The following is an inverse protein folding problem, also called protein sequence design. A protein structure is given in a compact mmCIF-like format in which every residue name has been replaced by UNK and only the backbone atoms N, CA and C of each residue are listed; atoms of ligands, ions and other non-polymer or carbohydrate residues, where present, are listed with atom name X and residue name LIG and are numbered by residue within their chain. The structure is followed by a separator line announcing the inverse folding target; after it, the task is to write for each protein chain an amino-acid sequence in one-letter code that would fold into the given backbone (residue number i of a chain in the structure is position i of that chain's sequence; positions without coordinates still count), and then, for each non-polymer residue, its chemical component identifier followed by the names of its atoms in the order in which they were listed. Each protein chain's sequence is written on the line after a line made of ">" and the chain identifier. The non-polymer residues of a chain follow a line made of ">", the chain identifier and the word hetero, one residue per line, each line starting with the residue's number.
data_IF_422813142423
#
_entry.id   IF_422813142423
#
_cell.length_a   1.000
_cell.length_b   1.000
_cell.length_c   1.000
_cell.angle_alpha   90.00
_cell.angle_beta   90.00
_cell.angle_gamma   90.00
#
_symmetry.space_group_name_H-M   'P 1'
#
loop_
_entity.id
_entity.type
_entity.pdbx_description
1 polymer ?
#
# COMPACT_ATOMS: atom_id res chain seq x y z
N UNK A 1 -32.29 74.69 -5.00
CA UNK A 1 -30.88 74.72 -4.73
C UNK A 1 -30.63 73.39 -5.16
N UNK A 2 -30.72 73.88 -6.82
CA UNK A 2 -29.26 73.61 -7.42
C UNK A 2 -28.09 73.36 -6.75
N UNK A 3 -27.22 72.23 -7.00
CA UNK A 3 -26.26 72.39 -8.51
C UNK A 3 -26.41 71.17 -9.02
N UNK A 4 -26.67 70.44 -10.29
CA UNK A 4 -25.88 69.51 -10.45
C UNK A 4 -24.40 70.16 -11.66
N UNK A 5 -23.53 68.85 -11.39
CA UNK A 5 -22.35 69.20 -12.38
C UNK A 5 -22.32 68.15 -12.95
N UNK A 6 -22.45 67.21 -13.71
CA UNK A 6 -22.17 67.39 -15.43
C UNK A 6 -20.07 67.72 -15.36
N UNK A 7 -20.07 66.72 -16.42
CA UNK A 7 -19.91 66.10 -17.39
C UNK A 7 -18.15 65.25 -17.77
N UNK A 8 -17.98 64.60 -19.11
CA UNK A 8 -17.76 63.52 -19.08
C UNK A 8 -16.46 63.39 -20.05
N UNK A 9 -16.31 62.03 -20.05
CA UNK A 9 -15.80 61.45 -21.28
C UNK A 9 -14.02 62.11 -22.24
N UNK A 10 -13.44 61.59 -22.75
CA UNK A 10 -12.71 59.86 -23.23
C UNK A 10 -11.41 59.81 -24.31
N UNK A 11 -11.06 58.89 -24.33
CA UNK A 11 -9.76 58.37 -25.65
C UNK A 11 -8.59 58.20 -24.86
N UNK A 12 -7.83 57.04 -25.60
CA UNK A 12 -8.15 55.47 -26.36
C UNK A 12 -7.31 55.56 -26.19
N UNK A 13 -6.85 53.60 -26.64
CA UNK A 13 -6.12 52.96 -26.79
C UNK A 13 -4.87 53.30 -27.74
N UNK A 14 -3.75 52.42 -27.59
CA UNK A 14 -3.68 51.12 -28.23
C UNK A 14 -2.52 49.91 -27.71
N UNK A 15 -3.03 48.62 -27.55
CA UNK A 15 -1.60 47.50 -28.35
C UNK A 15 -1.16 47.40 -27.03
N UNK A 16 -1.50 46.07 -27.14
CA UNK A 16 0.30 44.80 -25.96
C UNK A 16 -0.64 43.61 -25.75
N UNK A 17 -0.57 42.18 -27.04
CA UNK A 17 -0.69 41.62 -26.74
C UNK A 17 -0.98 40.54 -25.84
N UNK A 18 -1.94 39.56 -26.36
CA UNK A 18 -2.15 38.21 -25.41
C UNK A 18 -1.18 37.78 -25.08
N UNK A 19 -1.11 36.86 -23.52
CA UNK A 19 -0.67 35.67 -23.52
C UNK A 19 -0.31 35.83 -22.18
N UNK A 20 -1.68 35.42 -20.98
CA UNK A 20 -1.91 34.80 -19.78
C UNK A 20 -0.72 33.78 -20.29
N UNK A 21 0.35 33.33 -19.55
CA UNK A 21 1.44 31.90 -19.63
C UNK A 21 0.20 30.96 -19.40
N UNK A 22 -1.01 30.33 -19.45
CA UNK A 22 -0.93 28.66 -19.57
C UNK A 22 0.09 27.53 -19.29
N UNK A 23 0.79 27.49 -18.23
CA UNK A 23 1.51 26.99 -17.61
C UNK A 23 0.90 25.39 -18.52
N UNK A 24 1.78 24.76 -19.69
CA UNK A 24 1.75 23.61 -20.03
C UNK A 24 1.46 22.10 -19.18
N UNK A 25 0.10 21.74 -18.71
CA UNK A 25 -0.08 20.77 -17.98
C UNK A 25 0.29 19.39 -19.01
N UNK A 26 1.49 19.42 -19.67
CA UNK A 26 1.88 18.64 -20.23
C UNK A 26 3.66 18.25 -19.57
N UNK A 27 4.17 18.40 -18.33
CA UNK A 27 4.92 17.89 -17.67
C UNK A 27 5.03 16.90 -17.07
N UNK A 28 3.47 16.15 -16.71
CA UNK A 28 2.99 14.92 -16.01
C UNK A 28 2.82 13.81 -17.02
N UNK A 29 3.56 13.88 -17.92
CA UNK A 29 3.64 12.34 -18.56
C UNK A 29 5.50 12.44 -18.48
N UNK A 30 5.47 11.19 -17.90
CA UNK A 30 6.47 10.08 -18.20
C UNK A 30 8.05 11.16 -17.81
N UNK A 31 8.38 11.05 -16.93
CA UNK A 31 9.95 11.50 -16.88
C UNK A 31 10.01 10.24 -15.60
N UNK A 32 9.75 9.14 -16.28
CA UNK A 32 11.09 7.99 -15.10
C UNK A 32 12.46 8.06 -15.34
N UNK A 33 12.66 9.17 -14.68
CA UNK A 33 14.10 8.90 -14.43
C UNK A 33 14.71 8.00 -13.45
N UNK A 34 15.43 7.72 -13.78
CA UNK A 34 16.01 6.52 -13.22
C UNK A 34 17.12 7.56 -12.17
N UNK A 35 15.71 7.98 -10.76
CA UNK A 35 16.10 8.71 -9.80
C UNK A 35 16.50 7.39 -8.75
N UNK A 36 17.35 6.81 -8.48
CA UNK A 36 17.57 5.89 -7.15
C UNK A 36 16.84 6.48 -6.37
N UNK A 37 16.16 6.03 -6.09
CA UNK A 37 15.46 6.28 -4.58
C UNK A 37 16.39 6.65 -3.58
N UNK A 38 16.81 7.80 -2.97
CA UNK A 38 17.88 7.96 -1.66
C UNK A 38 17.51 7.22 -0.70
N UNK A 39 18.50 6.17 -0.21
CA UNK A 39 18.71 5.31 0.29
C UNK A 39 18.80 6.24 1.91
N UNK A 40 18.14 6.39 2.49
CA UNK A 40 18.19 6.70 3.73
C UNK A 40 19.11 6.21 4.84
N UNK A 41 20.26 7.06 5.33
CA UNK A 41 21.30 6.40 6.14
C UNK A 41 20.11 4.91 7.41
N UNK A 42 20.34 4.32 8.13
CA UNK A 42 20.04 3.39 8.66
C UNK A 42 19.90 4.11 10.27
N UNK A 43 20.48 4.67 10.28
CA UNK A 43 20.47 5.76 11.58
C UNK A 43 19.36 6.98 11.71
N UNK A 44 19.24 7.23 10.66
CA UNK A 44 17.73 8.14 10.35
C UNK A 44 16.63 7.66 10.00
N UNK A 45 16.56 6.34 9.85
CA UNK A 45 15.60 5.27 9.47
C UNK A 45 14.31 5.25 10.68
N UNK A 46 13.22 5.59 10.78
CA UNK A 46 12.31 5.63 11.51
C UNK A 46 11.75 4.30 10.88
N UNK A 47 11.82 3.62 11.94
CA UNK A 47 11.10 2.28 11.65
C UNK A 47 9.75 1.73 11.45
N UNK A 48 9.52 2.54 13.31
CA UNK A 48 7.86 2.31 13.42
C UNK A 48 7.05 3.11 12.49
N UNK A 49 7.68 4.31 11.87
CA UNK A 49 6.77 5.05 10.92
C UNK A 49 6.99 4.26 9.54
N UNK A 50 7.54 3.57 9.25
CA UNK A 50 7.95 3.10 8.02
C UNK A 50 7.09 2.21 8.11
N UNK A 51 7.06 1.08 8.88
CA UNK A 51 6.24 0.01 9.17
C UNK A 51 4.43 0.71 8.82
N UNK A 52 4.26 1.28 9.68
CA UNK A 52 3.33 2.15 9.63
C UNK A 52 2.81 2.58 8.49
N UNK A 53 3.24 3.42 7.67
CA UNK A 53 3.03 3.08 6.18
C UNK A 53 3.01 2.42 4.81
N UNK A 54 4.32 1.79 5.24
CA UNK A 54 3.74 0.47 4.62
C UNK A 54 2.52 -0.42 4.93
N UNK A 55 2.14 -0.38 6.06
CA UNK A 55 0.73 -1.10 5.73
C UNK A 55 -0.44 -0.46 5.54
N UNK A 56 -0.33 0.25 6.27
CA UNK A 56 -1.35 1.68 5.25
C UNK A 56 -1.52 1.46 4.00
N UNK A 57 -0.27 1.93 3.14
CA UNK A 57 0.47 1.34 1.30
C UNK A 57 -0.68 0.12 1.42
N UNK A 58 -0.21 -0.52 1.85
CA UNK A 58 -0.48 -2.09 1.22
C UNK A 58 -2.20 -2.36 1.54
N UNK A 59 -2.95 -1.93 2.53
CA UNK A 59 -4.43 -1.95 2.55
C UNK A 59 -5.19 -0.80 1.41
N UNK A 60 -4.62 0.30 1.31
CA UNK A 60 -5.07 1.10 0.31
C UNK A 60 -4.76 0.60 -1.16
N UNK A 61 -3.43 0.12 -1.52
CA UNK A 61 -3.24 -0.73 -2.86
C UNK A 61 -4.35 -1.50 -2.86
N UNK A 62 -4.60 -2.42 -1.62
CA UNK A 62 -5.61 -3.58 -2.28
C UNK A 62 -7.07 -2.91 -2.25
N UNK A 63 -7.50 -1.68 -1.35
CA UNK A 63 -8.63 -1.82 -1.44
C UNK A 63 -8.91 -1.23 -2.60
N UNK A 64 -8.30 -0.53 -3.46
CA UNK A 64 -8.00 0.35 -4.69
C UNK A 64 -7.92 -0.20 -5.87
N UNK A 65 -7.22 -1.31 -6.02
CA UNK A 65 -6.80 -2.72 -7.21
C UNK A 65 -5.91 -2.50 -7.17
N UNK A 66 -5.08 -1.54 -6.63
CA UNK A 66 -3.21 -0.76 -7.18
C UNK A 66 -2.64 0.44 -6.92
N UNK A 67 -1.86 0.33 -6.43
CA UNK A 67 -1.06 1.69 -6.05
C UNK A 67 -1.25 2.76 -7.29
N UNK A 68 -1.87 3.03 -8.25
CA UNK A 68 -2.09 3.70 -9.25
C UNK A 68 -3.10 4.50 -8.94
N UNK A 69 -4.28 3.75 -8.73
CA UNK A 69 -5.51 3.80 -7.72
C UNK A 69 -5.83 5.00 -7.07
N UNK A 70 -4.59 4.36 -6.13
CA UNK A 70 -4.51 5.23 -4.61
C UNK A 70 -4.56 6.75 -4.43
N UNK A 71 -5.93 7.83 -4.77
CA UNK A 71 -6.18 8.86 -4.60
C UNK A 71 -5.19 9.57 -3.46
N UNK A 72 -4.37 10.84 -4.13
CA UNK A 72 -3.31 12.01 -4.14
C UNK A 72 -3.27 11.94 -2.84
N UNK A 73 -5.06 12.14 -2.05
CA UNK A 73 -4.80 12.47 -0.10
C UNK A 73 -4.52 11.25 0.10
N UNK A 74 -4.27 10.48 -0.02
CA UNK A 74 -4.35 9.36 0.37
C UNK A 74 -3.13 8.58 0.27
N UNK A 75 -1.99 8.83 -0.99
CA UNK A 75 -0.44 8.19 -0.79
C UNK A 75 0.52 8.52 0.28
N UNK A 76 0.26 9.93 0.30
CA UNK A 76 1.12 9.80 1.76
C UNK A 76 0.25 10.10 2.87
N UNK A 77 0.33 8.84 4.01
CA UNK A 77 -0.42 8.98 5.14
C UNK A 77 -0.28 10.24 6.22
N UNK A 78 1.11 10.33 6.32
CA UNK A 78 1.57 11.46 7.47
C UNK A 78 2.05 12.68 6.83
N UNK A 79 1.80 13.76 7.78
CA UNK A 79 2.09 15.64 7.27
C UNK A 79 2.62 15.71 8.54
N UNK A 80 3.69 16.98 8.45
CA UNK A 80 3.99 17.55 9.58
C UNK A 80 3.79 19.11 9.67
N UNK A 81 3.59 19.14 10.87
CA UNK A 81 2.75 20.38 11.07
C UNK A 81 3.92 21.51 11.26
N UNK A 82 3.65 22.52 11.58
CA UNK A 82 3.88 24.06 11.92
C UNK A 82 4.92 23.63 13.34
N UNK A 83 4.69 22.99 14.07
CA UNK A 83 4.89 22.64 15.45
C UNK A 83 6.56 21.10 15.47
N UNK A 84 6.60 20.71 13.82
CA UNK A 84 7.54 19.50 13.90
C UNK A 84 6.54 18.50 14.23
N UNK A 85 5.79 18.00 14.39
CA UNK A 85 4.89 16.77 14.72
C UNK A 85 4.05 16.33 13.83
N UNK A 86 4.50 15.36 13.54
CA UNK A 86 3.72 14.40 12.61
C UNK A 86 2.45 13.92 13.18
N UNK A 87 1.37 14.10 12.08
CA UNK A 87 -0.06 13.96 12.34
C UNK A 87 -0.51 13.15 10.80
N UNK A 88 -1.37 12.12 11.10
CA UNK A 88 -1.92 11.22 10.25
C UNK A 88 -3.13 12.42 9.52
N UNK A 89 -3.03 12.38 8.04
CA UNK A 89 -4.26 12.51 7.54
C UNK A 89 -5.72 12.98 7.68
N UNK A 90 -6.05 13.74 8.05
CA UNK A 90 -7.61 13.66 8.33
C UNK A 90 -8.74 12.93 7.70
N UNK A 91 -8.42 12.63 5.84
CA UNK A 91 -9.14 12.02 5.10
C UNK A 91 -8.96 10.39 5.53
N UNK A 92 -7.31 10.37 6.08
CA UNK A 92 -7.46 8.93 5.88
C UNK A 92 -7.80 8.21 7.17
N UNK A 93 -7.70 9.30 8.39
CA UNK A 93 -8.51 8.55 9.44
C UNK A 93 -9.56 8.25 9.54
N UNK A 94 -10.19 9.37 8.40
CA UNK A 94 -11.90 9.27 8.21
C UNK A 94 -12.36 7.81 7.62
N UNK A 95 -10.98 7.08 6.70
CA UNK A 95 -11.78 6.21 5.81
C UNK A 95 -10.82 4.99 7.12
N UNK A 96 -9.82 4.89 7.57
CA UNK A 96 -10.12 4.10 8.84
C UNK A 96 -11.15 3.74 9.67
N UNK A 97 -11.72 4.95 10.05
CA UNK A 97 -12.67 4.44 10.80
C UNK A 97 -14.11 3.97 9.90
N UNK A 98 -14.08 4.21 8.81
CA UNK A 98 -15.42 3.75 8.24
C UNK A 98 -15.91 2.43 8.16
N UNK A 99 -14.56 1.46 8.43
CA UNK A 99 -14.61 -0.11 8.07
C UNK A 99 -14.33 -0.12 6.39
N UNK A 100 -14.43 0.48 5.65
CA UNK A 100 -14.99 0.34 4.01
C UNK A 100 -13.45 -0.16 3.35
N UNK A 101 -12.69 0.35 3.88
CA UNK A 101 -11.09 -0.40 3.22
C UNK A 101 -10.67 -1.14 3.66
N UNK A 102 -10.98 -1.83 4.98
CA UNK A 102 -11.07 -3.17 5.25
C UNK A 102 -11.63 -4.42 4.65
N UNK A 103 -13.12 -4.05 4.44
CA UNK A 103 -14.30 -4.33 3.88
C UNK A 103 -13.74 -4.85 2.38
N UNK A 104 -13.00 -3.27 1.91
CA UNK A 104 -12.33 -3.56 0.27
C UNK A 104 -11.45 -4.72 0.27
N UNK A 105 -10.71 -4.08 1.07
CA UNK A 105 -9.39 -4.87 0.74
C UNK A 105 -9.32 -6.43 1.04
N UNK A 106 -10.39 -7.37 1.66
CA UNK A 106 -10.42 -8.02 1.91
C UNK A 106 -10.99 -8.87 0.36
N UNK A 107 -12.18 -8.32 0.21
CA UNK A 107 -12.87 -8.98 -1.02
C UNK A 107 -11.88 -8.98 -2.35
N UNK A 108 -10.94 -7.91 -2.39
CA UNK A 108 -9.94 -7.53 -3.87
C UNK A 108 -8.87 -8.56 -3.43
N UNK A 109 -8.02 -8.82 -2.11
CA UNK A 109 -6.98 -9.65 -1.38
C UNK A 109 -7.68 -10.75 -1.41
N UNK A 110 -8.53 -11.48 -1.09
CA UNK A 110 -8.84 -13.07 -0.70
C UNK A 110 -9.68 -13.02 -1.50
N UNK A 111 -9.76 -14.95 -2.11
CA UNK A 111 -10.92 -15.25 -3.09
C UNK A 111 -11.81 -15.41 -2.01
N UNK A 112 -13.46 -15.23 -2.88
CA UNK A 112 -14.03 -15.89 -1.77
C UNK A 112 -13.69 -17.11 -1.49
N UNK A 113 -13.81 -17.27 -0.35
CA UNK A 113 -13.54 -19.06 -0.06
C UNK A 113 -14.36 -20.15 -0.67
N UNK A 114 -13.83 -21.32 -0.43
CA UNK A 114 -14.84 -22.25 -0.92
C UNK A 114 -16.04 -22.56 -0.15
N UNK A 115 -16.43 -22.45 0.95
CA UNK A 115 -17.65 -22.47 1.96
C UNK A 115 -18.45 -21.72 1.88
N UNK A 116 -18.54 -20.69 0.66
CA UNK A 116 -19.57 -19.49 0.28
C UNK A 116 -19.77 -18.36 1.10
N UNK A 117 -18.71 -18.11 2.29
CA UNK A 117 -18.92 -17.36 3.24
C UNK A 117 -18.92 -15.63 2.56
N UNK A 118 -19.63 -14.88 2.70
CA UNK A 118 -20.03 -13.80 2.14
C UNK A 118 -19.14 -12.50 2.66
N UNK A 119 -19.26 -11.76 1.75
CA UNK A 119 -17.49 -10.79 1.52
C UNK A 119 -18.29 -10.10 3.38
N UNK A 120 -17.17 -9.41 3.67
CA UNK A 120 -17.68 -8.70 5.02
C UNK A 120 -18.05 -7.36 5.32
N UNK A 121 -19.24 -7.08 5.34
CA UNK A 121 -20.26 -5.56 5.42
C UNK A 121 -19.42 -4.59 6.14
N UNK A 122 -19.27 -4.72 7.31
CA UNK A 122 -18.46 -4.03 8.55
C UNK A 122 -17.56 -5.35 9.18
N UNK A 123 -16.82 -4.04 9.88
CA UNK A 123 -15.86 -4.42 10.98
C UNK A 123 -16.04 -5.74 11.66
N UNK A 124 -16.94 -6.17 12.52
CA UNK A 124 -17.65 -7.28 13.44
C UNK A 124 -17.28 -8.54 12.24
N UNK A 125 -18.19 -8.05 11.07
CA UNK A 125 -17.84 -9.43 10.30
C UNK A 125 -16.86 -10.18 9.82
N UNK A 126 -15.59 -8.69 9.82
CA UNK A 126 -14.30 -9.46 9.35
C UNK A 126 -13.64 -10.00 10.37
N UNK A 127 -13.38 -8.96 11.81
CA UNK A 127 -13.11 -9.64 12.73
C UNK A 127 -13.75 -10.99 13.43
N UNK A 128 -15.09 -11.23 12.80
CA UNK A 128 -14.94 -12.72 12.86
C UNK A 128 -14.77 -13.75 11.49
N UNK A 129 -14.49 -13.36 10.32
CA UNK A 129 -14.00 -14.08 9.08
C UNK A 129 -12.70 -14.22 10.24
N UNK A 130 -11.98 -13.35 10.14
CA UNK A 130 -10.11 -13.68 10.84
C UNK A 130 -9.84 -14.61 12.26
N UNK A 131 -11.45 -14.56 13.09
CA UNK A 131 -11.45 -15.90 13.63
C UNK A 131 -11.42 -16.94 13.16
N UNK A 132 -12.53 -17.34 12.54
CA UNK A 132 -12.69 -18.35 11.97
C UNK A 132 -11.38 -18.96 10.97
N UNK A 133 -10.45 -18.37 10.02
CA UNK A 133 -9.08 -18.67 10.14
C UNK A 133 -7.91 -18.68 10.91
N UNK A 134 -8.01 -18.65 12.18
CA UNK A 134 -7.52 -18.67 13.31
C UNK A 134 -6.40 -17.31 13.39
N UNK A 135 -6.46 -16.21 12.62
CA UNK A 135 -5.75 -15.26 12.52
C UNK A 135 -6.42 -14.16 13.03
N UNK A 136 -6.76 -14.26 14.27
CA UNK A 136 -6.97 -13.01 15.65
C UNK A 136 -6.48 -11.91 15.64
N UNK A 137 -6.70 -10.90 15.25
CA UNK A 137 -6.21 -9.39 15.37
C UNK A 137 -5.77 -9.23 17.23
N UNK A 138 -4.33 -8.90 17.85
CA UNK A 138 -4.27 -8.38 18.73
C UNK A 138 -3.62 -7.29 18.86
N UNK A 139 -3.52 -6.51 19.87
CA UNK A 139 -3.45 -5.03 20.30
C UNK A 139 -3.41 -5.15 21.61
N UNK A 140 -1.81 -4.90 21.70
CA UNK A 140 -1.47 -4.84 23.38
C UNK A 140 -1.93 -6.03 24.04
N UNK A 141 -1.69 -7.46 23.53
CA UNK A 141 -2.23 -8.63 24.15
C UNK A 141 -3.55 -8.86 24.47
N UNK A 142 -4.31 -7.92 23.77
CA UNK A 142 -5.49 -8.25 23.48
C UNK A 142 -6.10 -8.24 22.14
N UNK A 143 -7.43 -9.01 22.21
CA UNK A 143 -8.67 -9.32 21.18
C UNK A 143 -9.01 -7.84 20.43
N UNK A 144 -8.52 -7.39 18.90
CA UNK A 144 -9.12 -6.12 18.28
C UNK A 144 -10.80 -6.45 18.68
N UNK A 145 -11.22 -5.31 18.99
CA UNK A 145 -12.87 -5.21 19.16
C UNK A 145 -13.11 -4.00 18.24
N UNK A 146 -14.31 -4.65 17.39
CA UNK A 146 -14.83 -3.37 16.54
C UNK A 146 -15.14 -2.27 17.73
N UNK A 147 -15.09 -1.61 18.39
CA UNK A 147 -14.93 -0.25 19.55
C UNK A 147 -13.52 0.53 19.69
N UNK A 148 -12.52 -0.44 19.27
CA UNK A 148 -11.26 -0.05 19.14
C UNK A 148 -10.97 0.55 17.79
N UNK A 149 -11.79 0.19 16.43
CA UNK A 149 -11.86 0.50 15.46
C UNK A 149 -12.65 1.69 15.18
N UNK A 150 -13.62 1.82 15.91
CA UNK A 150 -14.54 3.28 16.08
C UNK A 150 -14.01 4.48 16.70
N UNK A 151 -13.32 3.97 17.94
CA UNK A 151 -12.11 4.93 19.03
C UNK A 151 -12.20 6.21 17.72
N UNK A 152 -12.45 7.59 19.25
CA UNK A 152 -11.82 8.77 18.53
C UNK A 152 -11.04 9.24 19.79
N UNK A 153 -9.94 9.75 19.77
CA UNK A 153 -9.09 9.98 18.77
C UNK A 153 -8.65 8.26 18.23
N UNK A 154 -8.08 8.07 16.85
CA UNK A 154 -7.96 7.34 16.55
C UNK A 154 -6.97 5.62 16.92
N UNK A 155 -7.20 4.72 17.60
CA UNK A 155 -6.70 3.50 18.12
C UNK A 155 -5.71 3.08 16.59
N UNK A 156 -4.60 3.73 16.07
CA UNK A 156 -4.39 3.31 14.88
C UNK A 156 -3.09 2.23 15.04
N UNK A 157 -2.93 1.70 16.33
CA UNK A 157 -2.23 0.31 16.56
C UNK A 157 -3.31 -0.84 16.80
N UNK A 158 -4.38 -0.50 17.01
CA UNK A 158 -5.70 -1.47 16.64
C UNK A 158 -6.03 -2.15 15.11
N UNK A 159 -5.63 -0.60 14.48
CA UNK A 159 -6.22 -0.48 12.74
C UNK A 159 -4.88 -1.50 11.97
N UNK A 160 -3.56 -1.05 12.73
CA UNK A 160 -2.47 -1.79 12.39
C UNK A 160 -2.64 -3.24 12.46
N UNK A 161 -2.68 -3.83 13.77
CA UNK A 161 -3.14 -4.89 14.10
C UNK A 161 -3.74 -5.82 13.12
N UNK A 162 -5.33 -4.94 12.81
CA UNK A 162 -6.37 -5.60 11.43
C UNK A 162 -5.31 -5.64 10.01
N UNK A 163 -5.26 -4.95 9.51
CA UNK A 163 -4.07 -4.47 8.47
C UNK A 163 -3.27 -5.93 8.37
N UNK A 164 -2.35 -6.28 9.64
CA UNK A 164 -1.22 -7.19 9.73
C UNK A 164 -1.99 -8.62 9.59
N UNK A 165 -3.42 -8.95 10.57
CA UNK A 165 -4.28 -10.38 10.04
C UNK A 165 -4.41 -10.38 8.59
N UNK A 166 -5.00 -8.97 8.14
CA UNK A 166 -5.09 -9.28 6.54
C UNK A 166 -4.22 -9.16 5.41
N UNK A 167 -2.78 -9.18 5.74
CA UNK A 167 -1.74 -9.40 5.17
C UNK A 167 -1.85 -11.04 5.39
N UNK A 168 -1.57 -11.36 6.67
CA UNK A 168 -0.93 -12.58 6.87
C UNK A 168 -2.00 -13.46 5.98
N UNK A 169 -3.65 -13.06 6.20
CA UNK A 169 -4.45 -13.88 4.82
C UNK A 169 -3.76 -14.32 4.05
N UNK A 170 -3.66 -12.70 3.25
CA UNK A 170 -3.60 -12.68 2.19
C UNK A 170 -1.73 -13.81 1.69
N UNK A 171 -1.31 -13.20 2.62
CA UNK A 171 0.55 -14.62 2.46
C UNK A 171 -0.44 -16.11 2.24
N UNK A 172 -0.69 -16.08 3.37
CA UNK A 172 -1.16 -17.64 3.42
C UNK A 172 -2.43 -18.17 1.54
N UNK A 173 -2.89 -17.32 1.40
CA UNK A 173 -3.40 -17.71 -0.15
C UNK A 173 -2.60 -17.43 -0.75
N UNK A 174 -1.95 -16.39 -1.54
CA UNK A 174 -0.81 -16.41 -2.21
C UNK A 174 0.23 -17.33 -2.29
N UNK A 175 0.57 -18.06 -1.23
CA UNK A 175 1.58 -18.84 -1.35
C UNK A 175 1.06 -20.97 -1.23
N UNK A 176 -0.57 -20.38 -1.03
CA UNK A 176 -1.47 -21.87 -1.23
C UNK A 176 -1.11 -22.57 -2.11
N UNK A 177 -0.96 -22.11 -3.72
CA UNK A 177 -0.16 -23.04 -4.64
C UNK A 177 1.25 -23.45 -4.59
N UNK A 178 1.66 -22.90 -3.96
CA UNK A 178 3.43 -23.49 -3.71
C UNK A 178 3.30 -25.03 -3.67
N UNK A 179 4.08 -25.92 -4.51
CA UNK A 179 4.07 -27.15 -3.90
C UNK A 179 5.09 -27.13 -2.94
N UNK A 180 4.64 -28.07 -1.96
CA UNK A 180 6.32 -28.45 -1.03
C UNK A 180 6.90 -29.52 -1.74
N UNK A 181 8.29 -29.26 -2.28
CA UNK A 181 8.62 -30.35 -2.85
C UNK A 181 8.75 -31.77 -2.14
N UNK A 182 8.72 -32.86 -3.11
CA UNK A 182 8.53 -34.51 -2.87
C UNK A 182 9.78 -34.65 -2.20
N UNK A 183 8.76 -35.28 -1.13
CA UNK A 183 9.69 -35.94 0.06
C UNK A 183 9.96 -35.42 1.34
N UNK A 184 8.83 -34.21 1.58
CA UNK A 184 8.79 -33.75 2.97
C UNK A 184 7.58 -33.46 3.54
N UNK A 185 7.27 -35.04 4.35
CA UNK A 185 5.92 -34.94 4.91
C UNK A 185 4.98 -33.45 5.18
N UNK A 186 3.60 -33.73 4.85
CA UNK A 186 2.57 -32.62 4.24
C UNK A 186 2.02 -31.56 5.57
N UNK A 187 3.13 -31.99 7.02
CA UNK A 187 2.28 -31.71 8.23
C UNK A 187 2.81 -30.72 8.31
N UNK A 188 1.88 -29.61 8.20
CA UNK A 188 1.69 -28.47 8.81
C UNK A 188 2.92 -26.85 8.47
N UNK A 189 3.37 -27.10 7.14
CA UNK A 189 4.31 -26.15 6.43
C UNK A 189 3.87 -24.84 6.78
N UNK A 190 4.06 -23.88 7.50
CA UNK A 190 3.66 -22.55 7.86
C UNK A 190 4.01 -21.61 6.28
N UNK A 191 2.74 -20.67 6.27
CA UNK A 191 3.33 -19.59 4.74
C UNK A 191 4.81 -19.06 4.75
N UNK A 192 5.35 -18.90 5.77
CA UNK A 192 6.26 -18.60 5.71
C UNK A 192 7.69 -19.38 5.71
N UNK A 193 7.12 -20.83 6.04
CA UNK A 193 8.42 -21.88 5.58
C UNK A 193 8.20 -22.14 4.19
N UNK A 194 6.80 -22.84 3.79
CA UNK A 194 6.20 -22.47 2.10
C UNK A 194 7.46 -21.62 1.37
N UNK A 195 7.27 -20.51 2.01
CA UNK A 195 7.71 -18.87 0.84
C UNK A 195 9.51 -19.56 1.23
N UNK A 196 9.58 -19.50 2.06
CA UNK A 196 11.56 -20.01 2.48
C UNK A 196 11.56 -20.89 1.55
N UNK A 197 10.96 -22.02 1.26
CA UNK A 197 11.79 -23.17 0.50
C UNK A 197 11.64 -22.95 -1.16
N UNK A 198 10.37 -22.14 -1.23
CA UNK A 198 10.54 -21.61 -3.18
C UNK A 198 11.48 -20.73 -2.80
N UNK A 199 12.01 -19.62 -2.17
CA UNK A 199 12.92 -18.76 -2.78
C UNK A 199 14.27 -19.83 -2.83
N UNK A 200 14.40 -20.60 -1.65
CA UNK A 200 15.61 -21.19 -1.70
C UNK A 200 15.51 -22.06 -2.92
N UNK A 201 14.69 -23.05 -3.59
CA UNK A 201 14.07 -23.52 -4.66
C UNK A 201 15.04 -22.81 -6.00
N UNK A 202 14.40 -21.14 -5.93
CA UNK A 202 14.36 -20.72 -7.30
C UNK A 202 15.84 -19.82 -7.39
N UNK A 203 16.70 -19.65 -6.12
CA UNK A 203 17.76 -19.31 -5.76
C UNK A 203 18.80 -20.75 -5.90
N UNK A 204 18.44 -21.86 -5.81
CA UNK A 204 18.98 -23.38 -6.08
C UNK A 204 19.23 -23.64 -7.69
N UNK A 205 18.34 -23.12 -8.40
CA UNK A 205 17.79 -23.25 -9.67
C UNK A 205 18.66 -22.10 -10.36
N UNK A 206 18.46 -20.94 -10.36
CA UNK A 206 19.04 -20.01 -10.51
C UNK A 206 20.59 -20.14 -10.79
N UNK A 207 21.54 -20.60 -9.33
CA UNK A 207 22.65 -20.98 -9.27
C UNK A 207 23.13 -22.46 -10.45
N UNK A 208 22.54 -23.15 -10.35
CA UNK A 208 22.34 -24.31 -11.39
C UNK A 208 22.38 -23.85 -12.52
N UNK A 209 21.65 -22.98 -13.15
CA UNK A 209 21.14 -22.47 -14.21
C UNK A 209 22.78 -21.56 -14.82
N UNK A 210 23.42 -21.11 -13.86
CA UNK A 210 24.32 -19.79 -14.19
C UNK A 210 25.42 -21.26 -14.03
N UNK A 211 25.58 -22.10 -13.21
CA UNK A 211 26.86 -23.19 -13.17
C UNK A 211 26.53 -23.59 -14.56
N UNK A 212 25.79 -24.33 -15.09
CA UNK A 212 25.34 -25.31 -16.12
C UNK A 212 26.00 -24.01 -17.95
N UNK A 213 25.47 -23.18 -17.91
CA UNK A 213 25.74 -21.60 -18.44
C UNK A 213 27.07 -21.68 -18.35
N UNK A 214 27.86 -21.29 -17.25
CA UNK A 214 29.41 -21.17 -17.64
C UNK A 214 30.14 -22.30 -18.01
N UNK A 215 30.16 -23.72 -17.39
CA UNK A 215 30.39 -25.03 -17.53
C UNK A 215 30.45 -25.37 -19.23
N UNK A 216 29.24 -25.31 -19.95
CA UNK A 216 29.03 -24.93 -21.25
C UNK A 216 30.28 -23.93 -22.36
N UNK A 217 30.11 -22.98 -21.76
CA UNK A 217 30.80 -21.74 -22.15
C UNK A 217 32.16 -22.20 -22.45
N UNK A 218 32.94 -21.80 -20.73
CA UNK A 218 34.24 -22.74 -20.98
C UNK A 218 34.58 -24.27 -21.60
N UNK A 219 33.50 -25.07 -21.97
CA UNK A 219 33.80 -26.41 -22.78
C UNK A 219 33.97 -26.38 -24.27
N UNK A 220 32.75 -24.81 -24.17
CA UNK A 220 33.01 -24.58 -26.15
C UNK A 220 34.03 -24.08 -26.20
N UNK A 221 34.89 -23.09 -25.32
CA UNK A 221 36.12 -22.17 -25.40
C UNK A 221 37.19 -23.43 -25.53
N UNK A 222 37.53 -23.94 -24.68
CA UNK A 222 38.74 -25.32 -24.26
C UNK A 222 38.26 -26.32 -25.98
N UNK A 223 37.40 -26.18 -26.83
CA UNK A 223 37.26 -26.86 -27.68
C UNK A 223 37.73 -26.41 -29.23
N UNK A 224 37.93 -24.86 -29.61
CA UNK A 224 37.63 -24.07 -30.29
C UNK A 224 39.51 -23.71 -30.50
#
# INVERSE_FOLDING_TARGET
>A
RLRRHTRPCPLLFPGGGAMVAAAPAAAAAMRKSFLVPEIKPLDQYDFPRARSAASLAWVLAKAYGGAEHIPAELREPFYTDQYEQEHMKPPLIRLLLSSDVYCRAWCQALPSGPDGTLPPKDNAALLQLLAHRGLVPTFQDKPVKEADLHHKPIKLGAHLALIDSLMTAFAMEATSSLSVALGTEPAAVSWDQKLLRWIDMVLTVHSFTFSLSLSLSLSLSLSL
#
